data_IF_751695239016
#
_entry.id   IF_751695239016
#
_cell.length_a   1.000
_cell.length_b   1.000
_cell.length_c   1.000
_cell.angle_alpha   90.00
_cell.angle_beta   90.00
_cell.angle_gamma   90.00
#
_symmetry.space_group_name_H-M   'P 1'
#
loop_
_entity.id
_entity.type
_entity.pdbx_description
1 polymer ?
#
# COMPACT_ATOMS: atom_id res chain seq x y z
N UNK A 1 32.71 23.38 -13.91
CA UNK A 1 31.99 24.90 -12.80
C UNK A 1 30.27 24.74 -13.47
N UNK A 2 30.21 23.75 -12.14
CA UNK A 2 29.22 24.42 -10.77
C UNK A 2 27.93 24.66 -11.66
N UNK A 3 26.50 24.75 -10.72
CA UNK A 3 26.45 23.64 -9.84
C UNK A 3 24.59 23.55 -9.81
N UNK A 4 24.05 22.99 -8.96
CA UNK A 4 23.44 23.56 -7.93
C UNK A 4 21.69 23.46 -8.65
N UNK A 5 20.68 22.30 -8.54
CA UNK A 5 19.89 21.59 -7.56
C UNK A 5 18.54 23.04 -8.38
N UNK A 6 16.91 21.88 -7.83
CA UNK A 6 16.63 20.75 -6.92
C UNK A 6 15.39 20.26 -7.48
N UNK A 7 14.92 19.21 -6.56
CA UNK A 7 14.13 18.50 -7.12
C UNK A 7 12.67 19.71 -5.75
N UNK A 8 11.77 19.05 -6.19
CA UNK A 8 10.15 19.52 -5.21
C UNK A 8 9.27 18.62 -5.78
N UNK A 9 8.85 17.51 -5.36
CA UNK A 9 7.04 17.16 -6.26
C UNK A 9 6.35 17.95 -5.15
N UNK A 10 5.24 18.42 -5.43
CA UNK A 10 4.02 18.87 -5.47
C UNK A 10 3.23 17.61 -5.20
N UNK A 11 3.47 17.06 -3.60
CA UNK A 11 2.70 16.40 -2.70
C UNK A 11 1.33 17.39 -2.53
N UNK A 12 -0.01 17.06 -3.78
CA UNK A 12 -1.46 17.40 -3.26
C UNK A 12 -1.90 16.29 -2.32
N UNK A 13 -1.66 16.66 -0.93
CA UNK A 13 -2.12 16.02 -0.37
C UNK A 13 -3.74 15.82 -1.05
N UNK A 14 -4.29 15.24 -1.68
CA UNK A 14 -5.61 15.27 -1.78
C UNK A 14 -6.46 15.07 -0.64
N UNK A 15 -6.63 16.12 0.40
CA UNK A 15 -7.64 16.41 1.43
C UNK A 15 -8.98 15.76 0.75
N UNK A 16 -9.49 14.55 1.37
CA UNK A 16 -10.77 14.44 1.40
C UNK A 16 -11.57 15.16 2.25
N UNK A 17 -12.65 15.75 1.87
CA UNK A 17 -13.26 16.54 2.75
C UNK A 17 -13.72 16.06 3.98
N UNK A 18 -14.80 17.18 4.85
CA UNK A 18 -15.08 16.78 5.90
C UNK A 18 -15.84 15.28 5.75
N UNK A 19 -15.95 14.42 5.07
CA UNK A 19 -16.13 13.05 5.89
C UNK A 19 -16.08 12.75 7.00
N UNK A 20 -16.92 12.35 7.61
CA UNK A 20 -16.83 12.47 8.94
C UNK A 20 -15.65 11.29 9.72
N UNK A 21 -14.71 11.63 9.75
CA UNK A 21 -13.79 10.63 10.49
C UNK A 21 -14.19 9.39 11.97
N UNK A 22 -14.14 8.14 10.90
CA UNK A 22 -14.53 7.47 11.78
C UNK A 22 -14.72 7.65 13.20
N UNK A 23 -13.75 7.77 14.08
CA UNK A 23 -13.67 8.40 15.07
C UNK A 23 -15.01 9.06 15.47
N UNK A 24 -15.34 9.67 15.08
CA UNK A 24 -16.47 10.91 14.91
C UNK A 24 -17.62 10.25 14.60
N UNK A 25 -17.77 9.55 13.50
CA UNK A 25 -18.55 8.88 14.08
C UNK A 25 -18.87 7.87 15.21
N UNK A 26 -17.92 7.02 15.74
CA UNK A 26 -18.41 6.39 16.91
C UNK A 26 -18.23 7.13 18.24
N UNK A 27 -18.03 8.40 18.50
CA UNK A 27 -18.21 9.40 18.98
C UNK A 27 -19.58 9.75 19.65
N UNK A 28 -20.30 9.95 18.13
CA UNK A 28 -22.11 10.20 17.77
C UNK A 28 -22.46 9.08 18.60
N UNK A 29 -22.22 8.26 18.02
CA UNK A 29 -22.92 6.58 18.26
C UNK A 29 -22.71 6.29 20.18
N UNK A 30 -21.56 6.34 20.39
CA UNK A 30 -21.57 6.47 21.85
C UNK A 30 -22.14 7.50 22.70
N UNK A 31 -22.29 8.82 22.30
CA UNK A 31 -23.13 9.48 23.00
C UNK A 31 -24.69 9.46 22.87
N UNK A 32 -24.79 8.70 21.61
CA UNK A 32 -26.53 8.47 21.26
C UNK A 32 -26.79 7.22 22.06
N UNK A 33 -25.99 6.35 22.07
CA UNK A 33 -26.15 5.04 22.64
C UNK A 33 -26.45 5.44 24.88
N UNK A 34 -25.51 6.52 25.46
CA UNK A 34 -25.49 6.81 26.05
C UNK A 34 -26.49 7.88 26.63
N UNK A 35 -27.29 8.49 25.83
CA UNK A 35 -28.50 8.61 25.99
C UNK A 35 -29.62 7.75 25.86
N UNK A 36 -29.43 7.01 25.06
CA UNK A 36 -31.37 6.05 25.47
C UNK A 36 -30.60 5.16 26.48
N UNK A 37 -29.53 5.07 26.85
CA UNK A 37 -29.39 4.07 28.17
C UNK A 37 -30.10 4.90 29.50
N UNK A 38 -29.67 6.27 29.35
CA UNK A 38 -30.06 7.13 30.75
C UNK A 38 -31.78 6.81 30.39
N UNK A 39 -32.19 7.30 29.43
CA UNK A 39 -33.83 7.18 29.11
C UNK A 39 -34.67 5.77 29.73
N UNK A 40 -33.73 4.80 29.10
CA UNK A 40 -34.39 3.44 29.42
C UNK A 40 -34.45 3.52 30.92
N UNK A 41 -33.26 4.01 31.68
CA UNK A 41 -32.99 3.64 33.43
C UNK A 41 -34.08 4.57 34.09
N UNK A 42 -34.25 5.67 33.31
CA UNK A 42 -35.29 6.61 33.52
C UNK A 42 -36.49 5.96 33.79
N UNK A 43 -37.16 5.76 32.65
CA UNK A 43 -38.40 4.59 32.38
C UNK A 43 -38.46 3.57 33.72
N UNK A 44 -37.36 2.67 33.43
CA UNK A 44 -37.16 1.77 34.63
C UNK A 44 -37.56 2.09 36.19
N UNK A 45 -37.60 3.02 36.46
CA UNK A 45 -37.87 3.69 37.74
C UNK A 45 -39.46 4.69 37.98
N UNK A 46 -39.70 4.35 36.93
CA UNK A 46 -41.66 5.11 36.75
C UNK A 46 -42.11 3.79 37.18
N UNK A 47 -41.32 2.23 36.94
CA UNK A 47 -42.29 1.04 37.31
C UNK A 47 -42.75 0.95 38.68
N UNK A 48 -43.74 0.54 39.05
CA UNK A 48 -44.77 0.18 39.92
C UNK A 48 -43.36 -0.80 41.18
N UNK A 49 -43.71 0.11 42.47
CA UNK A 49 -42.81 -0.88 43.43
C UNK A 49 -42.74 -2.43 43.56
N UNK A 50 -44.51 -3.02 43.22
CA UNK A 50 -44.88 -3.96 43.48
C UNK A 50 -43.94 -4.94 42.03
N UNK A 51 -43.44 -4.14 40.87
CA UNK A 51 -42.71 -5.49 40.07
C UNK A 51 -41.35 -4.87 40.26
N UNK A 52 -40.75 -5.05 40.88
CA UNK A 52 -39.04 -4.93 41.22
C UNK A 52 -38.51 -5.86 40.41
N UNK A 53 -39.36 -6.90 40.29
CA UNK A 53 -37.92 -8.00 39.41
C UNK A 53 -38.23 -7.46 37.91
N UNK A 54 -39.32 -6.77 37.13
CA UNK A 54 -39.23 -6.59 36.29
C UNK A 54 -38.11 -5.52 35.84
N UNK A 55 -37.91 -4.60 36.79
CA UNK A 55 -36.81 -3.49 37.23
C UNK A 55 -35.52 -4.17 37.30
N UNK A 56 -35.41 -4.87 38.35
CA UNK A 56 -34.23 -5.17 38.05
C UNK A 56 -33.50 -6.11 37.20
N UNK A 57 -34.28 -6.90 36.48
CA UNK A 57 -34.04 -7.78 35.19
C UNK A 57 -33.33 -6.78 34.30
N UNK A 58 -34.46 -5.63 33.78
CA UNK A 58 -34.16 -4.59 33.24
C UNK A 58 -32.78 -3.87 33.00
N UNK A 59 -32.49 -3.78 34.34
CA UNK A 59 -30.96 -3.02 34.64
C UNK A 59 -30.32 -4.20 34.50
N UNK A 60 -30.21 -5.44 34.59
CA UNK A 60 -29.27 -6.37 34.37
C UNK A 60 -28.98 -6.18 33.22
N UNK A 61 -30.02 -6.68 31.84
CA UNK A 61 -29.49 -6.83 30.63
C UNK A 61 -28.94 -5.50 30.11
N UNK A 62 -29.32 -4.02 30.96
CA UNK A 62 -28.77 -2.69 30.39
C UNK A 62 -27.77 -3.38 30.60
N UNK A 63 -27.20 -3.84 31.78
CA UNK A 63 -26.16 -3.50 32.57
C UNK A 63 -25.16 -4.33 31.01
N UNK A 64 -25.81 -5.61 30.89
CA UNK A 64 -24.73 -6.79 29.78
C UNK A 64 -25.08 -5.81 28.07
N UNK A 65 -25.88 -4.79 28.22
CA UNK A 65 -25.80 -4.33 26.25
C UNK A 65 -24.62 -3.20 26.91
N UNK A 66 -24.42 -2.41 27.49
CA UNK A 66 -23.29 -1.19 28.03
C UNK A 66 -22.44 -2.09 27.89
N UNK A 67 -21.83 -3.21 28.55
CA UNK A 67 -20.49 -4.17 28.07
C UNK A 67 -20.19 -4.19 27.19
N UNK A 68 -21.46 -5.00 26.44
CA UNK A 68 -21.40 -5.11 24.45
C UNK A 68 -20.88 -4.36 23.88
N UNK A 69 -21.51 -2.93 24.38
CA UNK A 69 -21.72 -2.07 23.03
C UNK A 69 -19.76 -1.07 23.37
N UNK A 70 -19.79 -1.24 24.58
CA UNK A 70 -18.28 -0.67 24.81
C UNK A 70 -16.83 -1.70 24.25
N UNK A 71 -17.30 -3.02 24.75
CA UNK A 71 -16.54 -3.90 23.88
C UNK A 71 -16.70 -4.00 22.34
N UNK A 72 -17.64 -3.58 21.44
CA UNK A 72 -17.84 -3.25 20.33
C UNK A 72 -17.00 -1.88 19.69
N UNK A 73 -17.26 -0.70 20.96
CA UNK A 73 -16.76 0.38 20.32
C UNK A 73 -14.66 0.51 20.14
N UNK A 74 -14.48 -0.33 21.27
CA UNK A 74 -12.83 -0.84 21.52
C UNK A 74 -12.59 -1.72 20.01
N UNK A 75 -13.29 -2.50 19.63
CA UNK A 75 -12.70 -3.58 18.74
C UNK A 75 -12.77 -2.75 17.12
N UNK A 76 -13.82 -1.63 17.16
CA UNK A 76 -14.21 -1.29 15.97
C UNK A 76 -12.57 0.04 16.02
N UNK A 77 -12.82 0.55 17.23
CA UNK A 77 -11.30 1.72 17.14
C UNK A 77 -10.12 0.69 16.78
N UNK A 78 -9.95 -0.31 17.80
CA UNK A 78 -9.18 -1.07 17.45
C UNK A 78 -8.47 -1.39 15.98
N UNK A 79 -9.63 -2.44 14.77
CA UNK A 79 -9.66 -2.46 13.56
C UNK A 79 -9.12 -1.18 12.78
N UNK A 80 -10.34 0.08 13.03
CA UNK A 80 -9.43 1.22 12.01
C UNK A 80 -8.17 1.95 12.46
N UNK A 81 -7.69 2.17 13.27
CA UNK A 81 -6.29 1.83 13.77
C UNK A 81 -5.49 1.16 12.87
N UNK A 82 -5.73 -0.12 13.20
CA UNK A 82 -4.95 -1.21 12.00
C UNK A 82 -5.18 -1.09 10.92
N UNK A 83 -6.15 -0.83 10.41
CA UNK A 83 -6.37 -0.67 8.65
C UNK A 83 -5.86 0.58 8.28
N UNK A 84 -6.11 1.66 9.26
CA UNK A 84 -4.74 3.02 8.73
C UNK A 84 -3.85 2.76 8.91
N UNK A 85 -2.45 1.50 9.64
CA UNK A 85 -1.30 1.30 9.88
C UNK A 85 -0.95 0.71 8.27
N UNK A 86 -2.35 -0.32 7.91
CA UNK A 86 -1.98 -1.16 7.20
C UNK A 86 -1.84 -0.41 5.73
N UNK A 87 -3.04 0.58 5.55
CA UNK A 87 -3.13 1.29 4.77
C UNK A 87 -1.60 2.46 4.31
N UNK A 88 -1.04 2.89 5.49
CA UNK A 88 0.79 3.61 5.05
C UNK A 88 1.76 2.52 4.83
N UNK A 89 1.50 1.61 5.12
CA UNK A 89 2.67 0.34 4.78
C UNK A 89 2.28 -0.19 3.56
N UNK A 90 1.15 -0.13 2.63
CA UNK A 90 0.95 -0.54 2.01
C UNK A 90 1.52 0.64 0.35
N UNK A 91 1.26 2.31 1.08
CA UNK A 91 1.45 2.94 0.30
C UNK A 91 3.04 3.25 0.18
N UNK A 92 3.62 2.79 1.25
CA UNK A 92 5.52 3.04 1.56
C UNK A 92 6.07 1.76 0.23
N UNK A 93 5.03 0.72 0.84
CA UNK A 93 5.61 -0.41 -0.24
C UNK A 93 5.65 -0.32 -1.83
N UNK A 94 4.77 0.21 -1.87
CA UNK A 94 4.44 0.84 -3.42
C UNK A 94 5.05 1.87 -4.13
N UNK A 95 5.66 2.29 -3.67
CA UNK A 95 6.48 3.97 -3.72
C UNK A 95 7.77 2.63 -3.55
N UNK A 96 8.39 2.31 -2.45
CA UNK A 96 9.69 1.00 -2.81
C UNK A 96 10.03 0.09 -3.87
N UNK A 97 8.53 -0.47 -4.43
CA UNK A 97 8.33 -1.55 -5.70
C UNK A 97 8.77 -0.58 -6.59
N UNK A 98 8.11 0.54 -6.80
CA UNK A 98 7.97 1.60 -8.12
C UNK A 98 9.77 2.49 -7.94
N UNK A 99 10.37 2.90 -7.08
CA UNK A 99 12.01 2.94 -7.06
C UNK A 99 12.83 1.41 -7.29
N UNK A 100 12.22 0.75 -7.14
CA UNK A 100 13.11 -0.81 -7.53
C UNK A 100 12.75 -1.24 -8.91
N UNK A 101 12.06 -1.14 -9.32
CA UNK A 101 11.11 -1.38 -11.05
C UNK A 101 12.35 -0.17 -11.69
N UNK A 102 12.28 1.22 -11.28
CA UNK A 102 13.12 2.18 -12.04
C UNK A 102 14.27 1.95 -12.03
N UNK A 103 15.04 1.28 -10.82
CA UNK A 103 16.55 0.64 -10.75
C UNK A 103 16.80 0.02 -12.27
N UNK A 104 15.62 -0.83 -11.77
CA UNK A 104 15.57 -2.08 -12.73
C UNK A 104 16.17 -2.05 -13.81
N UNK A 105 15.00 -1.09 -14.45
CA UNK A 105 15.01 -0.56 -15.71
C UNK A 105 16.26 -0.11 -16.31
N UNK A 106 17.01 0.70 -15.30
CA UNK A 106 18.24 1.91 -16.15
C UNK A 106 19.37 0.53 -15.82
N UNK A 107 19.29 0.25 -14.66
CA UNK A 107 20.30 -0.76 -14.87
C UNK A 107 20.65 -2.45 -16.30
N UNK A 108 19.37 -2.59 -16.25
CA UNK A 108 19.13 -3.50 -17.46
C UNK A 108 19.27 -2.25 -19.32
N UNK A 109 19.33 -1.26 -19.40
CA UNK A 109 19.47 -0.87 -20.09
C UNK A 109 21.07 -0.50 -20.10
N UNK A 110 22.10 -0.09 -18.88
CA UNK A 110 23.52 0.02 -18.88
C UNK A 110 24.03 -1.17 -19.61
N UNK A 111 23.48 -2.56 -19.20
CA UNK A 111 24.13 -3.99 -19.18
C UNK A 111 24.03 -3.73 -20.82
N UNK A 112 22.75 -3.71 -21.33
CA UNK A 112 22.43 -3.61 -22.82
C UNK A 112 23.29 -2.66 -23.90
N UNK A 113 23.95 -1.34 -23.17
CA UNK A 113 24.88 -0.55 -23.76
C UNK A 113 26.23 -0.65 -23.41
N UNK A 114 26.49 -1.64 -22.88
CA UNK A 114 27.87 -1.70 -22.21
C UNK A 114 27.99 -2.87 -23.21
N UNK A 115 26.94 -4.22 -23.35
CA UNK A 115 27.05 -5.41 -24.21
C UNK A 115 27.13 -4.89 -25.81
N UNK A 116 26.68 -3.57 -26.57
CA UNK A 116 27.07 -3.35 -27.85
C UNK A 116 27.97 -2.37 -27.70
N UNK A 117 28.97 -2.03 -26.86
CA UNK A 117 29.99 -1.26 -26.84
C UNK A 117 31.34 -2.92 -26.64
N UNK A 118 31.04 -3.43 -25.69
CA UNK A 118 32.07 -4.61 -26.05
C UNK A 118 32.15 -5.30 -27.40
N UNK A 119 30.92 -4.95 -28.16
CA UNK A 119 31.03 -6.05 -29.48
C UNK A 119 31.35 -4.92 -30.69
N UNK A 120 31.48 -3.97 -30.45
CA UNK A 120 31.90 -2.85 -30.92
C UNK A 120 33.74 -3.14 -30.97
N UNK A 121 34.02 -2.97 -29.56
CA UNK A 121 35.36 -3.36 -29.17
C UNK A 121 36.39 -4.17 -29.81
N UNK A 122 35.55 -5.41 -29.83
CA UNK A 122 35.83 -7.02 -30.42
C UNK A 122 35.58 -6.74 -31.54
N UNK A 123 35.00 -6.04 -32.46
CA UNK A 123 34.60 -6.21 -34.05
C UNK A 123 36.20 -5.24 -34.41
N UNK A 124 36.34 -4.08 -33.86
CA UNK A 124 37.57 -2.73 -33.74
C UNK A 124 39.22 -3.92 -33.49
N UNK A 125 39.01 -4.52 -32.76
CA UNK A 125 40.25 -5.50 -32.13
C UNK A 125 40.17 -7.12 -33.48
N UNK A 126 39.58 -7.44 -33.56
CA UNK A 126 39.41 -8.35 -34.81
C UNK A 126 39.44 -7.80 -36.21
N UNK A 127 39.56 -6.32 -36.21
CA UNK A 127 40.11 -5.79 -37.84
C UNK A 127 41.80 -5.54 -37.79
N UNK A 128 41.84 -5.06 -36.21
CA UNK A 128 43.15 -4.63 -36.55
C UNK A 128 44.28 -5.49 -36.02
N UNK A 129 43.80 -7.24 -35.44
CA UNK A 129 44.49 -8.26 -35.37
C UNK A 129 44.54 -8.89 -37.20
N UNK A 130 44.59 -9.02 -38.00
CA UNK A 130 44.32 -9.13 -39.35
C UNK A 130 43.59 -10.41 -39.56
N UNK A 131 42.56 -10.79 -38.68
CA UNK A 131 41.85 -11.94 -38.53
C UNK A 131 40.22 -11.39 -39.31
N UNK A 132 40.29 -10.50 -39.86
CA UNK A 132 39.12 -10.40 -40.66
C UNK A 132 39.24 -11.61 -41.86
N UNK A 133 38.74 -12.42 -41.58
CA UNK A 133 38.60 -13.96 -42.45
C UNK A 133 37.91 -12.94 -44.00
N UNK A 134 38.68 -13.12 -44.93
CA UNK A 134 38.18 -12.22 -46.13
C UNK A 134 37.38 -12.53 -46.08
N UNK A 135 36.03 -12.05 -46.77
CA UNK A 135 34.56 -12.39 -47.27
C UNK A 135 34.60 -13.78 -47.99
N UNK A 136 35.34 -13.54 -49.37
CA UNK A 136 35.86 -14.77 -50.27
C UNK A 136 36.52 -15.90 -49.68
N UNK A 137 37.15 -15.88 -48.44
CA UNK A 137 36.97 -17.34 -47.75
C UNK A 137 36.21 -17.91 -46.81
N UNK A 138 35.35 -16.74 -46.06
CA UNK A 138 34.03 -17.38 -45.75
C UNK A 138 33.06 -17.96 -46.74
N UNK A 139 32.77 -17.27 -47.91
CA UNK A 139 31.95 -17.52 -49.23
C UNK A 139 32.47 -18.98 -50.06
N UNK A 140 33.66 -19.42 -49.98
CA UNK A 140 34.49 -20.52 -50.65
C UNK A 140 34.27 -21.80 -49.77
N UNK A 141 34.16 -21.40 -48.03
CA UNK A 141 33.75 -21.95 -47.24
C UNK A 141 32.00 -22.40 -47.34
N UNK A 142 31.43 -21.68 -47.58
CA UNK A 142 30.26 -21.82 -47.95
C UNK A 142 29.77 -22.56 -48.86
N UNK A 143 30.27 -22.24 -49.91
CA UNK A 143 29.63 -22.88 -51.04
C UNK A 143 30.40 -24.11 -51.55
N UNK A 144 31.27 -24.54 -50.54
CA UNK A 144 32.46 -25.90 -50.26
C UNK A 144 31.04 -26.95 -49.77
N UNK A 145 30.66 -26.24 -48.75
CA UNK A 145 29.38 -27.21 -47.73
C UNK A 145 28.17 -27.49 -48.36
N UNK A 146 27.79 -26.54 -49.26
CA UNK A 146 26.49 -27.03 -50.01
C UNK A 146 26.81 -28.20 -51.32
N UNK A 147 27.61 -28.16 -51.31
CA UNK A 147 28.05 -29.28 -52.95
C UNK A 147 28.36 -30.71 -52.15
N UNK A 148 28.02 -31.36 -50.93
CA UNK A 148 27.72 -32.27 -50.38
C UNK A 148 25.94 -32.71 -50.09
#
# INVERSE_FOLDING_TARGET
>A
MSASAGCSPSGHSSGLGPGMSMFRWLEVLEKEFDKAFVDVDLLLGEIDPDQVDITYEGRQKMTSLSSCFAQLCHKTQTVFQLNHKLEAQLVDLRSELTEAKSERTVGEKEVHDLLLQLHALQLQLSAKQGQAEDSDTIKDRLVCRKRD
#
